data_IF_058109467285
#
_entry.id   IF_058109467285
#
_cell.length_a   1.000
_cell.length_b   1.000
_cell.length_c   1.000
_cell.angle_alpha   90.00
_cell.angle_beta   90.00
_cell.angle_gamma   90.00
#
_symmetry.space_group_name_H-M   'P 1'
#
loop_
_entity.id
_entity.type
_entity.pdbx_description
1 polymer ?
#
# COMPACT_ATOMS: atom_id res chain seq x y z
N UNK A 1 15.07 27.03 -5.76
CA UNK A 1 15.42 25.87 -4.79
C UNK A 1 17.18 26.58 -4.95
N UNK A 2 17.53 26.51 -4.02
CA UNK A 2 19.24 26.80 -3.84
C UNK A 2 19.74 25.54 -3.67
N UNK A 3 21.41 25.33 -4.67
CA UNK A 3 22.01 24.41 -5.15
C UNK A 3 22.34 23.48 -3.94
N UNK A 4 22.39 24.49 -2.28
CA UNK A 4 22.87 23.57 -1.41
C UNK A 4 21.96 22.32 -0.80
N UNK A 5 20.77 22.53 -1.03
CA UNK A 5 20.13 21.53 -0.75
C UNK A 5 20.09 20.13 -1.46
N UNK A 6 20.56 20.31 -2.69
CA UNK A 6 21.08 18.51 -3.08
C UNK A 6 22.35 18.22 -2.58
N UNK A 7 23.52 18.64 -2.08
CA UNK A 7 24.57 18.44 -1.67
C UNK A 7 24.69 17.26 -0.51
N UNK A 8 23.17 17.42 0.34
CA UNK A 8 22.95 16.95 1.48
C UNK A 8 21.75 15.66 1.01
N UNK A 9 22.08 15.46 -0.12
CA UNK A 9 21.07 14.15 -0.38
C UNK A 9 21.69 12.98 -1.44
N UNK A 10 22.96 12.64 -0.68
CA UNK A 10 24.15 12.37 -1.37
C UNK A 10 24.01 10.85 -0.73
N UNK A 11 23.53 9.74 -1.01
CA UNK A 11 23.37 8.48 -0.02
C UNK A 11 24.57 7.36 -0.59
N UNK A 12 25.55 7.33 0.32
CA UNK A 12 26.47 6.22 -0.06
C UNK A 12 25.73 4.66 0.08
N UNK A 13 25.74 3.87 -1.23
CA UNK A 13 25.44 2.83 -1.32
C UNK A 13 26.55 1.76 -0.57
N UNK A 14 26.36 1.09 0.34
CA UNK A 14 27.93 -0.33 0.57
C UNK A 14 27.62 -1.31 0.16
N UNK A 15 28.00 -2.23 0.23
CA UNK A 15 27.86 -3.80 0.65
C UNK A 15 28.13 -4.20 1.87
N UNK A 16 27.55 -4.20 3.04
CA UNK A 16 27.54 -4.38 4.30
C UNK A 16 27.77 -5.87 4.67
N UNK A 17 28.43 -5.93 5.35
CA UNK A 17 29.44 -7.80 6.26
C UNK A 17 29.33 -7.66 7.22
N UNK A 18 28.50 -7.74 8.59
CA UNK A 18 29.09 -7.90 9.94
C UNK A 18 29.94 -8.59 10.33
N UNK A 19 30.03 -9.59 9.79
CA UNK A 19 31.38 -10.49 10.18
C UNK A 19 31.31 -11.72 9.51
N UNK A 20 32.56 -12.85 9.67
CA UNK A 20 32.98 -13.72 8.60
C UNK A 20 32.17 -14.29 8.25
N UNK A 21 31.24 -15.35 7.26
CA UNK A 21 30.64 -16.19 7.08
C UNK A 21 29.13 -15.94 6.53
N UNK A 22 28.83 -14.22 6.85
CA UNK A 22 27.34 -13.77 6.85
C UNK A 22 27.14 -13.07 5.26
N UNK A 23 25.83 -13.62 4.40
CA UNK A 23 25.36 -13.08 3.00
C UNK A 23 25.31 -11.73 3.05
N UNK A 24 25.65 -10.96 1.91
CA UNK A 24 26.22 -9.35 2.32
C UNK A 24 24.77 -8.71 2.40
N UNK A 25 24.78 -7.31 2.94
CA UNK A 25 22.91 -6.43 2.36
C UNK A 25 23.70 -5.17 2.13
N UNK A 26 22.65 -4.82 1.31
CA UNK A 26 22.80 -3.46 0.53
C UNK A 26 22.17 -2.65 1.65
N UNK A 27 23.05 -1.63 2.06
CA UNK A 27 22.74 -0.71 2.76
C UNK A 27 23.29 0.89 2.17
N UNK A 28 22.72 2.10 2.74
CA UNK A 28 22.61 3.27 2.59
C UNK A 28 23.19 4.03 3.99
N UNK A 29 24.60 4.51 3.91
CA UNK A 29 24.88 5.51 4.55
C UNK A 29 24.46 6.89 4.53
N UNK A 30 23.63 7.40 5.22
CA UNK A 30 22.89 8.50 5.38
C UNK A 30 23.29 9.98 6.26
N UNK A 31 23.94 10.85 5.51
CA UNK A 31 24.43 12.10 6.59
C UNK A 31 23.63 12.08 7.69
N UNK A 32 23.90 12.00 9.00
CA UNK A 32 23.32 12.49 10.72
C UNK A 32 24.06 13.85 10.95
N UNK A 33 23.19 14.14 11.03
CA UNK A 33 23.93 15.77 12.22
C UNK A 33 23.53 15.40 13.48
N UNK A 34 23.12 14.68 13.88
CA UNK A 34 23.05 14.31 15.52
C UNK A 34 22.62 13.18 15.64
N UNK A 35 23.34 12.23 16.28
CA UNK A 35 24.66 12.78 16.62
C UNK A 35 25.29 12.51 15.35
N UNK A 36 26.60 13.40 15.30
CA UNK A 36 27.13 13.74 13.86
C UNK A 36 27.74 12.33 13.33
N UNK A 37 27.39 11.58 12.22
CA UNK A 37 28.06 10.57 11.91
C UNK A 37 27.59 9.71 10.47
N UNK A 38 27.03 8.69 10.46
CA UNK A 38 26.45 8.31 9.14
C UNK A 38 24.91 7.25 10.11
N UNK A 39 23.76 7.47 9.49
CA UNK A 39 22.94 6.35 9.65
C UNK A 39 22.72 5.25 8.70
N UNK A 40 23.23 3.95 9.24
CA UNK A 40 23.56 2.60 8.68
C UNK A 40 21.82 2.10 8.22
N UNK A 41 20.91 2.28 7.06
CA UNK A 41 19.91 1.71 6.85
C UNK A 41 19.85 0.92 5.60
N UNK A 42 19.55 -0.01 5.96
CA UNK A 42 19.41 -1.98 5.45
C UNK A 42 18.43 -1.61 4.37
N UNK A 43 18.53 -1.96 3.27
CA UNK A 43 17.17 -1.71 1.92
C UNK A 43 16.95 -3.50 2.08
N UNK A 44 15.54 -3.57 1.85
CA UNK A 44 15.18 -5.07 2.07
C UNK A 44 15.79 -5.57 0.13
N UNK A 45 16.15 -7.09 0.58
CA UNK A 45 16.37 -7.86 -1.42
C UNK A 45 14.94 -7.87 -1.46
N UNK A 46 14.43 -7.83 -2.77
CA UNK A 46 13.79 -8.11 -3.74
C UNK A 46 12.32 -9.18 -3.01
N UNK A 47 12.80 -10.42 -2.53
CA UNK A 47 11.71 -10.97 -2.03
C UNK A 47 11.25 -10.39 -0.41
N UNK A 48 11.18 -9.71 0.01
CA UNK A 48 10.77 -8.35 1.25
C UNK A 48 9.72 -7.61 0.55
N UNK A 49 9.71 -7.45 -0.70
CA UNK A 49 8.38 -6.45 -0.68
C UNK A 49 7.41 -6.95 -1.38
N UNK A 50 5.99 -7.06 -0.64
CA UNK A 50 5.31 -7.42 -0.95
C UNK A 50 4.45 -6.29 -2.18
N UNK A 51 4.11 -6.74 -3.34
CA UNK A 51 2.67 -6.25 -4.21
C UNK A 51 1.56 -6.25 -3.39
N UNK A 52 1.76 -4.77 -2.84
CA UNK A 52 -0.36 -4.48 -3.20
C UNK A 52 -0.60 -4.08 -3.73
N UNK A 53 -1.41 -4.78 -4.66
CA UNK A 53 -1.98 -4.63 -6.26
C UNK A 53 -3.69 -3.85 -5.65
N UNK A 54 -3.51 -2.55 -6.37
CA UNK A 54 -5.32 -2.22 -5.88
C UNK A 54 -4.95 -0.79 -4.42
N UNK A 55 -5.58 0.13 -5.36
CA UNK A 55 -5.90 1.58 -4.43
C UNK A 55 -7.60 2.02 -4.98
N UNK A 56 -8.20 1.90 -3.96
CA UNK A 56 -9.66 3.16 -4.27
C UNK A 56 -9.34 4.80 -3.80
N UNK A 57 -9.69 5.92 -4.44
CA UNK A 57 -9.22 6.82 -3.97
C UNK A 57 -10.40 7.93 -3.31
N UNK A 58 -9.85 8.26 -2.35
CA UNK A 58 -10.86 8.77 -1.64
C UNK A 58 -11.16 10.19 -2.58
N UNK A 59 -12.61 10.46 -1.70
CA UNK A 59 -13.22 12.30 -2.77
C UNK A 59 -12.29 13.22 -1.84
N UNK A 60 -12.15 14.22 -2.19
CA UNK A 60 -11.43 15.16 -1.42
C UNK A 60 -11.92 15.80 0.08
N UNK A 61 -13.57 15.95 -0.29
CA UNK A 61 -14.59 15.85 0.92
C UNK A 61 -13.66 15.45 2.12
N UNK A 62 -13.63 14.16 1.69
CA UNK A 62 -13.54 12.64 2.69
C UNK A 62 -12.19 12.88 3.40
N UNK A 63 -11.39 13.73 2.03
CA UNK A 63 -9.87 13.86 2.79
C UNK A 63 -9.77 15.41 3.83
N UNK A 64 -10.58 16.30 3.55
CA UNK A 64 -10.05 17.24 3.93
C UNK A 64 -10.70 17.09 5.63
N UNK A 65 -11.56 16.36 5.63
CA UNK A 65 -12.61 16.22 7.00
C UNK A 65 -11.11 15.27 7.82
N UNK A 66 -11.00 14.50 7.10
CA UNK A 66 -9.40 13.58 7.63
C UNK A 66 -8.54 14.88 7.99
N UNK A 67 -8.27 15.56 7.55
CA UNK A 67 -7.11 16.70 7.59
C UNK A 67 -7.50 17.22 8.95
N UNK A 68 -8.68 17.64 9.05
CA UNK A 68 -9.22 18.38 10.36
C UNK A 68 -9.46 17.40 11.52
N UNK A 69 -9.25 16.04 11.55
CA UNK A 69 -9.32 15.11 12.66
C UNK A 69 -7.59 14.73 12.82
N UNK A 70 -6.89 14.77 11.48
CA UNK A 70 -5.53 14.38 12.55
C UNK A 70 -4.70 16.05 13.07
N UNK A 71 -5.21 17.42 12.34
CA UNK A 71 -5.02 18.34 13.15
C UNK A 71 -5.31 19.08 14.80
N UNK A 72 -6.68 18.17 14.54
CA UNK A 72 -7.10 17.93 16.40
C UNK A 72 -6.47 16.78 16.90
N UNK A 73 -5.77 15.68 16.52
CA UNK A 73 -5.40 14.75 17.43
C UNK A 73 -3.42 15.11 17.35
N UNK A 74 -3.33 15.93 16.92
CA UNK A 74 -2.10 16.43 16.89
C UNK A 74 -1.59 16.56 18.08
N UNK A 75 -0.16 15.82 17.98
CA UNK A 75 0.77 15.92 19.26
C UNK A 75 1.96 15.84 18.98
N UNK A 76 3.31 16.14 19.90
CA UNK A 76 4.50 16.17 19.66
C UNK A 76 5.36 15.11 20.04
N UNK A 77 5.71 14.34 18.93
CA UNK A 77 6.24 13.01 19.48
C UNK A 77 7.52 13.07 20.02
N UNK A 78 8.32 12.11 20.66
CA UNK A 78 9.74 12.08 21.00
C UNK A 78 9.95 10.82 21.53
N UNK A 79 11.06 10.58 21.07
CA UNK A 79 11.86 8.58 20.93
C UNK A 79 11.33 8.27 22.42
N UNK A 80 11.68 9.34 23.51
CA UNK A 80 11.10 8.98 24.90
C UNK A 80 9.95 9.11 25.45
N UNK A 81 8.83 9.15 24.89
CA UNK A 81 7.44 9.54 25.31
C UNK A 81 6.93 8.42 25.62
N UNK A 82 7.35 7.47 25.42
CA UNK A 82 6.48 5.58 25.93
C UNK A 82 7.65 4.67 25.93
N UNK A 83 7.49 4.38 27.03
CA UNK A 83 8.08 3.18 27.92
C UNK A 83 7.39 1.76 27.51
N UNK A 84 7.98 0.75 27.68
CA UNK A 84 7.69 -0.37 27.37
C UNK A 84 7.20 -0.90 28.69
N UNK A 85 5.61 -1.54 28.67
CA UNK A 85 4.85 -1.56 29.99
C UNK A 85 5.11 -3.23 30.68
N UNK A 86 5.42 -3.98 29.06
CA UNK A 86 6.28 -5.30 29.88
C UNK A 86 7.05 -5.62 30.62
N UNK A 87 7.96 -4.63 30.27
CA UNK A 87 9.44 -4.40 30.95
C UNK A 87 9.24 -3.86 32.41
N UNK A 88 8.44 -2.61 32.68
CA UNK A 88 8.38 -2.08 33.78
C UNK A 88 7.36 -2.79 34.67
N UNK A 89 6.61 -3.64 34.44
CA UNK A 89 5.87 -4.74 35.29
C UNK A 89 6.85 -5.92 35.47
N UNK A 90 7.61 -6.58 34.63
CA UNK A 90 8.21 -7.55 35.18
C UNK A 90 10.15 -7.22 35.97
N UNK A 91 10.89 -6.17 35.54
CA UNK A 91 12.07 -5.85 36.02
C UNK A 91 11.38 -5.31 37.56
N UNK A 92 10.87 -4.53 37.66
CA UNK A 92 10.58 -3.95 39.05
C UNK A 92 10.26 -5.02 40.20
N UNK A 93 9.23 -6.15 39.89
CA UNK A 93 8.75 -7.29 40.64
C UNK A 93 9.69 -7.85 41.26
N UNK A 94 10.60 -7.96 40.12
CA UNK A 94 12.02 -8.86 40.74
C UNK A 94 12.64 -8.93 41.10
N UNK A 95 13.38 -7.15 41.35
CA UNK A 95 14.43 -6.51 41.72
C UNK A 95 14.17 -6.27 43.04
N UNK A 96 12.49 -5.84 43.58
CA UNK A 96 12.20 -5.73 44.64
C UNK A 96 11.71 -6.91 45.82
N UNK A 97 11.48 -8.22 45.14
CA UNK A 97 11.19 -9.39 45.84
C UNK A 97 9.75 -9.06 46.19
N UNK A 98 9.15 -7.98 45.32
CA UNK A 98 7.34 -7.87 46.04
C UNK A 98 6.65 -9.24 45.52
N UNK A 99 5.41 -9.73 45.97
CA UNK A 99 4.43 -10.55 46.10
C UNK A 99 3.67 -10.49 44.36
N UNK A 100 3.56 -9.38 44.31
CA UNK A 100 2.48 -9.05 43.37
C UNK A 100 3.44 -7.67 42.58
N UNK A 101 3.31 -7.16 41.19
CA UNK A 101 4.06 -6.45 40.27
C UNK A 101 2.83 -5.11 40.86
N UNK A 102 3.71 -4.12 40.93
CA UNK A 102 2.80 -2.93 41.01
C UNK A 102 2.46 -2.38 39.06
N UNK A 103 1.23 -2.37 39.31
CA UNK A 103 0.54 -1.86 37.91
C UNK A 103 0.85 -0.60 37.53
N UNK A 104 2.10 -0.47 36.82
CA UNK A 104 2.53 0.26 35.88
C UNK A 104 1.31 0.84 34.82
N UNK A 105 1.37 2.20 34.57
CA UNK A 105 0.02 2.76 33.70
C UNK A 105 0.42 2.86 32.67
N UNK A 106 0.17 1.78 31.75
CA UNK A 106 -0.01 1.57 30.04
C UNK A 106 0.11 2.95 29.48
N UNK A 107 1.29 3.73 29.42
CA UNK A 107 0.99 4.78 28.50
C UNK A 107 0.75 4.77 26.96
N UNK A 108 1.02 3.52 26.39
CA UNK A 108 0.68 3.40 24.88
C UNK A 108 -0.89 2.81 24.53
N UNK A 109 -1.66 3.05 25.49
CA UNK A 109 -3.02 2.92 25.39
C UNK A 109 -3.76 4.13 24.94
N UNK A 110 -4.26 4.32 23.95
CA UNK A 110 -5.10 5.58 23.67
C UNK A 110 -5.94 6.13 24.49
N UNK A 111 -5.53 7.17 25.14
CA UNK A 111 -6.83 8.30 25.55
C UNK A 111 -8.08 8.39 25.03
N UNK A 112 -8.40 7.62 25.27
CA UNK A 112 -10.08 7.56 24.04
C UNK A 112 -11.17 8.74 24.47
N UNK A 113 -10.95 9.02 26.21
CA UNK A 113 -12.09 9.86 26.45
C UNK A 113 -11.94 11.13 26.15
N UNK A 114 -9.76 11.83 26.68
CA UNK A 114 -10.19 12.49 26.19
C UNK A 114 -9.56 12.62 24.44
N UNK A 115 -9.61 12.03 23.76
CA UNK A 115 -9.73 11.69 21.83
C UNK A 115 -10.86 12.01 21.80
N UNK A 116 -12.06 11.28 21.98
CA UNK A 116 -13.70 11.59 21.90
C UNK A 116 -13.79 13.06 22.08
N UNK A 117 -13.53 13.61 22.90
CA UNK A 117 -13.90 15.09 23.57
C UNK A 117 -13.36 15.69 22.91
N UNK A 118 -12.35 15.99 22.27
CA UNK A 118 -11.15 16.61 21.89
C UNK A 118 -11.53 16.63 19.78
N UNK A 119 -12.24 15.45 19.63
CA UNK A 119 -12.77 15.61 17.84
C UNK A 119 -14.17 15.68 18.15
N UNK A 120 -15.26 15.86 19.00
CA UNK A 120 -16.64 16.06 18.99
C UNK A 120 -17.52 15.33 17.83
N UNK A 121 -17.80 16.33 17.16
CA UNK A 121 -19.00 15.82 15.92
C UNK A 121 -17.97 15.31 14.52
N UNK A 122 -16.82 15.64 14.49
CA UNK A 122 -16.11 15.55 13.00
C UNK A 122 -16.37 14.11 13.11
N UNK A 123 -16.13 12.63 13.84
CA UNK A 123 -16.10 11.44 13.47
C UNK A 123 -17.32 10.85 13.12
N UNK A 124 -18.45 12.06 13.82
CA UNK A 124 -19.61 11.50 13.12
C UNK A 124 -20.10 12.06 11.81
N UNK A 125 -19.21 13.10 11.45
CA UNK A 125 -19.41 13.42 10.14
C UNK A 125 -18.34 13.01 9.55
N UNK A 126 -17.66 12.38 9.71
CA UNK A 126 -16.71 11.58 8.67
C UNK A 126 -17.39 10.48 8.24
N UNK A 127 -17.77 9.22 9.25
CA UNK A 127 -18.67 7.95 9.07
C UNK A 127 -19.79 8.33 8.22
N UNK A 128 -20.50 9.62 8.32
CA UNK A 128 -21.88 9.47 6.76
C UNK A 128 -21.01 9.77 5.81
N UNK A 129 -19.70 10.76 5.50
CA UNK A 129 -19.65 10.43 4.27
C UNK A 129 -18.42 9.48 3.55
N UNK A 130 -18.07 8.11 4.53
CA UNK A 130 -16.97 7.23 4.11
C UNK A 130 -18.36 5.80 4.85
N UNK A 131 -19.01 5.93 5.39
CA UNK A 131 -19.36 4.70 5.44
C UNK A 131 -21.02 4.56 4.98
N UNK A 132 -21.19 3.90 4.29
CA UNK A 132 -22.97 3.63 4.28
C UNK A 132 -23.97 3.01 5.00
N UNK A 133 -24.95 3.58 4.84
CA UNK A 133 -26.03 3.00 6.35
C UNK A 133 -26.04 1.93 6.74
N UNK A 134 -25.95 0.99 5.76
CA UNK A 134 -25.84 -0.77 6.47
C UNK A 134 -24.52 -1.02 6.75
N UNK A 135 -23.52 -0.32 6.54
CA UNK A 135 -22.29 -0.72 6.84
C UNK A 135 -21.92 -1.61 8.66
N UNK A 136 -21.39 -2.42 8.60
CA UNK A 136 -21.44 -3.76 9.62
C UNK A 136 -20.10 -3.32 9.48
N UNK A 137 -19.63 -2.44 10.73
CA UNK A 137 -17.71 -2.05 11.35
C UNK A 137 -17.44 -3.87 12.05
N UNK A 138 -18.04 -4.52 12.38
CA UNK A 138 -18.15 -5.72 12.87
C UNK A 138 -18.38 -7.04 12.74
N UNK A 139 -19.18 -6.79 11.17
CA UNK A 139 -19.28 -7.70 10.51
C UNK A 139 -18.05 -8.38 10.11
N UNK A 140 -18.23 -9.96 10.34
CA UNK A 140 -17.64 -10.65 10.02
C UNK A 140 -17.88 -10.56 8.24
N UNK A 141 -16.77 -10.37 7.27
CA UNK A 141 -16.74 -10.86 5.69
C UNK A 141 -16.89 -12.17 5.65
N UNK A 142 -18.15 -12.41 5.55
CA UNK A 142 -18.64 -13.88 5.16
C UNK A 142 -17.96 -13.36 3.45
N UNK A 143 -16.75 -14.15 3.33
CA UNK A 143 -16.39 -14.53 1.79
C UNK A 143 -17.44 -14.65 0.95
N UNK A 144 -17.94 -13.89 0.32
CA UNK A 144 -18.82 -14.09 -0.97
C UNK A 144 -18.49 -15.45 -1.74
N UNK A 145 -18.90 -16.50 -1.42
CA UNK A 145 -18.71 -17.28 -2.93
C UNK A 145 -19.02 -16.43 -3.75
N UNK A 146 -17.80 -16.50 -4.84
CA UNK A 146 -17.32 -17.02 -5.75
C UNK A 146 -18.79 -17.70 -7.13
N UNK A 147 -19.68 -16.88 -6.93
CA UNK A 147 -20.82 -17.69 -7.75
C UNK A 147 -20.30 -17.74 -9.44
N UNK A 148 -20.00 -18.59 -9.78
CA UNK A 148 -20.22 -18.68 -11.15
C UNK A 148 -20.55 -18.99 -12.35
N UNK A 149 -21.33 -17.92 -12.87
CA UNK A 149 -22.04 -17.67 -14.32
C UNK A 149 -22.43 -16.58 -14.09
N UNK A 150 -22.47 -16.04 -15.73
CA UNK A 150 -22.98 -14.67 -15.84
C UNK A 150 -22.24 -13.69 -16.70
N UNK A 151 -22.25 -14.61 -17.94
CA UNK A 151 -21.53 -13.35 -19.62
C UNK A 151 -21.81 -12.16 -19.23
N UNK A 152 -21.27 -10.85 -18.94
CA UNK A 152 -21.47 -9.70 -19.24
C UNK A 152 -20.17 -8.59 -19.68
N UNK A 153 -19.85 -8.95 -20.82
CA UNK A 153 -19.28 -7.72 -21.64
C UNK A 153 -17.86 -6.89 -20.45
N UNK A 154 -16.96 -7.92 -20.32
CA UNK A 154 -15.60 -7.31 -20.49
C UNK A 154 -15.13 -7.40 -21.37
N UNK A 155 -15.21 -5.91 -22.02
CA UNK A 155 -13.97 -5.94 -23.77
C UNK A 155 -12.67 -6.20 -23.42
N UNK A 156 -11.86 -7.23 -24.07
CA UNK A 156 -10.79 -7.25 -23.47
C UNK A 156 -9.67 -6.13 -24.03
N UNK A 157 -9.35 -5.83 -22.78
CA UNK A 157 -8.40 -4.43 -22.40
C UNK A 157 -7.32 -5.24 -22.85
N UNK A 158 -6.96 -6.06 -23.08
CA UNK A 158 -5.81 -7.22 -23.30
C UNK A 158 -5.56 -6.76 -25.39
N UNK A 159 -6.77 -7.05 -26.09
CA UNK A 159 -6.58 -7.19 -27.22
C UNK A 159 -6.19 -5.28 -27.85
N UNK A 160 -6.68 -4.34 -27.54
CA UNK A 160 -6.41 -3.16 -27.52
C UNK A 160 -4.78 -2.94 -27.50
N UNK A 161 -3.92 -3.21 -26.19
CA UNK A 161 -2.49 -3.06 -25.94
C UNK A 161 -1.82 -4.20 -26.89
N UNK A 162 -2.29 -4.94 -27.61
CA UNK A 162 -1.46 -5.70 -28.70
C UNK A 162 -1.35 -5.05 -30.05
N UNK A 163 -2.45 -4.64 -30.57
CA UNK A 163 -2.31 -3.85 -31.36
C UNK A 163 -1.76 -2.39 -31.53
N UNK A 164 -1.99 -1.60 -30.18
CA UNK A 164 -1.35 -0.20 -30.23
C UNK A 164 0.59 -1.21 -29.99
N UNK A 165 1.11 -2.10 -29.41
CA UNK A 165 2.41 -2.64 -29.81
C UNK A 165 2.81 -3.39 -31.24
N UNK A 166 1.84 -3.27 -32.00
CA UNK A 166 1.93 -3.94 -33.52
C UNK A 166 2.39 -5.67 -33.41
N UNK A 167 2.08 -6.03 -32.53
CA UNK A 167 2.24 -7.64 -32.09
C UNK A 167 1.17 -8.27 -32.76
N UNK A 168 0.00 -7.60 -33.46
CA UNK A 168 -0.93 -8.34 -34.20
C UNK A 168 -0.86 -9.80 -34.77
N UNK A 169 0.48 -9.35 -35.57
CA UNK A 169 1.22 -10.58 -36.88
C UNK A 169 2.16 -11.36 -35.78
N UNK A 170 2.17 -11.29 -34.74
CA UNK A 170 2.65 -12.52 -34.01
C UNK A 170 1.34 -14.12 -34.01
N UNK A 171 0.42 -13.38 -33.91
CA UNK A 171 -0.92 -14.43 -33.50
C UNK A 171 -1.23 -15.14 -34.39
N UNK A 172 -1.49 -16.91 -33.70
CA UNK A 172 -1.39 -17.53 -34.65
C UNK A 172 -3.03 -17.28 -35.27
N UNK A 173 -3.57 -18.25 -36.24
CA UNK A 173 -4.61 -18.15 -37.11
C UNK A 173 -6.15 -18.06 -36.58
N UNK A 174 -5.78 -19.56 -35.14
CA UNK A 174 -6.65 -19.85 -34.46
C UNK A 174 -6.87 -18.67 -33.62
N UNK A 175 -6.29 -18.23 -32.99
CA UNK A 175 -6.15 -16.56 -31.96
C UNK A 175 -7.14 -15.64 -32.82
N UNK A 176 -6.53 -15.20 -33.96
CA UNK A 176 -7.53 -14.14 -34.98
C UNK A 176 -9.05 -14.54 -35.24
N UNK A 177 -8.99 -15.72 -35.40
CA UNK A 177 -10.64 -16.16 -35.85
C UNK A 177 -11.25 -16.14 -34.08
N UNK A 178 -10.82 -16.43 -33.32
CA UNK A 178 -11.81 -16.32 -31.80
C UNK A 178 -12.00 -14.74 -32.16
N UNK A 179 -10.54 -14.00 -31.67
CA UNK A 179 -10.72 -12.56 -31.78
C UNK A 179 -11.87 -11.91 -32.60
N UNK A 180 -11.93 -11.88 -33.96
CA UNK A 180 -12.75 -11.70 -34.46
C UNK A 180 -14.43 -12.02 -34.42
N UNK A 181 -14.61 -13.63 -34.02
CA UNK A 181 -15.36 -14.39 -32.98
C UNK A 181 -15.92 -13.56 -32.24
N UNK A 182 -15.18 -12.97 -31.23
CA UNK A 182 -15.60 -12.46 -29.88
C UNK A 182 -16.33 -11.19 -30.00
N UNK A 183 -15.51 -10.07 -31.11
CA UNK A 183 -16.32 -9.07 -31.70
C UNK A 183 -16.90 -8.48 -32.61
N UNK A 184 -17.97 -10.27 -32.94
CA UNK A 184 -18.55 -10.13 -34.33
C UNK A 184 -18.38 -9.84 -35.78
N UNK A 185 -16.77 -10.07 -35.74
CA UNK A 185 -16.53 -9.90 -37.13
C UNK A 185 -16.43 -11.46 -38.06
N UNK A 186 -16.74 -11.32 -39.34
CA UNK A 186 -16.96 -12.15 -39.85
C UNK A 186 -15.33 -13.06 -40.34
N UNK A 187 -15.47 -14.50 -39.80
CA UNK A 187 -13.49 -14.62 -39.96
C UNK A 187 -13.78 -15.02 -41.24
N UNK A 188 -12.39 -14.64 -42.16
CA UNK A 188 -12.26 -14.99 -43.08
C UNK A 188 -10.97 -15.78 -43.36
N UNK A 189 -10.71 -16.86 -44.20
CA UNK A 189 -9.81 -17.88 -43.98
C UNK A 189 -8.04 -17.38 -44.55
N UNK A 190 -7.88 -16.24 -44.89
CA UNK A 190 -6.37 -15.67 -45.34
C UNK A 190 -6.44 -15.04 -43.69
N UNK A 191 -5.28 -15.25 -43.44
CA UNK A 191 -4.41 -14.61 -41.66
C UNK A 191 -4.39 -12.51 -42.74
N UNK A 192 -4.03 -12.54 -43.50
CA UNK A 192 -3.43 -11.20 -43.83
C UNK A 192 -5.34 -9.82 -43.71
N UNK A 193 -6.24 -10.88 -43.85
CA UNK A 193 -7.55 -10.41 -44.15
C UNK A 193 -8.15 -9.99 -42.63
N UNK A 194 -7.89 -11.23 -41.65
CA UNK A 194 -7.85 -11.12 -40.33
C UNK A 194 -7.17 -9.98 -39.83
N UNK A 195 -6.27 -9.85 -39.85
CA UNK A 195 -5.36 -8.80 -38.98
C UNK A 195 -5.82 -7.21 -40.05
N UNK A 196 -6.37 -7.59 -41.26
CA UNK A 196 -6.93 -5.96 -41.76
C UNK A 196 -8.44 -5.65 -40.84
N UNK A 197 -8.91 -6.46 -40.54
CA UNK A 197 -10.20 -6.43 -40.38
C UNK A 197 -10.24 -6.16 -38.77
N UNK A 198 -9.24 -6.99 -37.76
CA UNK A 198 -9.34 -6.32 -36.62
C UNK A 198 -8.40 -4.82 -36.20
N UNK A 199 -7.43 -4.78 -37.21
CA UNK A 199 -6.91 -3.02 -37.12
C UNK A 199 -8.01 -2.43 -37.90
N UNK A 200 -8.75 -2.15 -38.69
CA UNK A 200 -9.48 -1.19 -38.75
C UNK A 200 -10.69 -1.60 -37.81
N UNK A 201 -11.25 -2.61 -37.21
CA UNK A 201 -12.38 -2.33 -36.20
C UNK A 201 -11.90 -1.62 -34.68
N UNK A 202 -10.20 -1.44 -34.36
CA UNK A 202 -9.71 -0.96 -33.46
C UNK A 202 -9.08 0.21 -33.34
N UNK A 203 -9.39 0.96 -35.01
CA UNK A 203 -8.39 2.11 -35.38
C UNK A 203 -9.22 3.33 -35.32
N UNK A 204 -10.80 3.07 -35.57
CA UNK A 204 -11.68 4.11 -35.23
C UNK A 204 -12.42 4.17 -33.30
#
# INVERSE_FOLDING_TARGET
>A
MSGWELYYKIETLCRYTPHRNIPPYFVALKIQVTPPGFQLVFYPLCPLCMYVCMYVMATPEQMDKMKAIIQKLRFTYRSDSFENPVLQQNLEALALDLMEPEQAVDLTLPKVEAMNKRLGSLVDEFKELVYPPDYNPEGKVTKRKHDNEGSGSKRPKKLNTHISKGMLGKFTVPMLKEACRVDGLKSVLKKQDLLKALTTHFQD
#
